data_IF_190744826762
#
_entry.id   IF_190744826762
#
_cell.length_a   1.000
_cell.length_b   1.000
_cell.length_c   1.000
_cell.angle_alpha   90.00
_cell.angle_beta   90.00
_cell.angle_gamma   90.00
#
_symmetry.space_group_name_H-M   'P 1'
#
loop_
_entity.id
_entity.type
_entity.pdbx_description
1 polymer ?
#
# COMPACT_ATOMS: atom_id res chain seq x y z
N UNK A 1 25.95 -7.11 28.80
CA UNK A 1 26.31 -7.50 27.73
C UNK A 1 25.50 -7.31 26.92
N UNK A 2 26.00 -5.36 26.75
CA UNK A 2 24.84 -4.33 25.62
C UNK A 2 24.40 -4.60 24.76
N UNK A 3 23.57 -5.38 24.31
CA UNK A 3 23.20 -5.08 22.59
C UNK A 3 22.92 -3.60 22.39
N UNK A 4 23.98 -3.44 21.32
CA UNK A 4 23.99 -2.39 20.60
C UNK A 4 22.75 -2.10 19.55
N UNK A 5 22.00 -1.20 19.49
CA UNK A 5 20.96 -0.43 18.77
C UNK A 5 21.70 0.05 17.57
N UNK A 6 21.60 -0.87 16.37
CA UNK A 6 21.98 -0.90 15.66
C UNK A 6 20.86 0.27 14.60
N UNK A 7 21.79 1.62 14.76
CA UNK A 7 21.55 2.91 14.14
C UNK A 7 21.24 2.02 12.15
N UNK A 8 19.97 1.97 11.83
CA UNK A 8 19.62 1.43 10.71
C UNK A 8 20.22 3.11 9.97
N UNK A 9 20.95 2.52 8.58
CA UNK A 9 21.61 3.74 7.65
C UNK A 9 20.37 3.75 6.95
N UNK A 10 20.23 5.28 6.83
CA UNK A 10 19.01 5.36 5.49
C UNK A 10 19.68 5.10 4.45
N UNK A 11 20.33 5.08 4.30
CA UNK A 11 20.76 3.91 2.58
C UNK A 11 20.84 2.89 1.83
N UNK A 12 20.26 2.12 3.19
CA UNK A 12 19.87 0.54 2.63
C UNK A 12 18.66 0.43 2.35
N UNK A 13 18.29 -0.06 1.32
CA UNK A 13 16.61 -0.50 0.48
C UNK A 13 15.89 -1.15 1.92
N UNK A 14 14.63 -0.38 2.33
CA UNK A 14 14.39 -0.81 3.20
C UNK A 14 13.71 -2.34 2.87
N UNK A 15 14.19 -2.94 4.00
CA UNK A 15 13.83 -4.77 3.58
C UNK A 15 11.73 -4.67 3.57
N UNK A 16 11.52 -5.39 3.12
CA UNK A 16 10.28 -6.28 2.36
C UNK A 16 9.92 -6.46 3.38
N UNK A 17 8.04 -6.17 3.76
CA UNK A 17 7.45 -7.10 4.60
C UNK A 17 7.45 -8.48 4.47
N UNK A 18 7.49 -9.28 5.68
CA UNK A 18 7.58 -10.79 5.10
C UNK A 18 5.43 -10.97 5.93
N UNK A 19 4.66 -12.32 5.54
CA UNK A 19 3.31 -12.29 6.01
C UNK A 19 3.61 -12.39 7.46
N UNK A 20 4.46 -13.14 8.46
CA UNK A 20 4.60 -12.76 9.64
C UNK A 20 4.64 -11.11 9.96
N UNK A 21 4.97 -10.10 9.39
CA UNK A 21 4.55 -8.93 10.03
C UNK A 21 3.53 -8.26 10.03
N UNK A 22 2.45 -9.34 9.15
CA UNK A 22 1.35 -8.56 9.09
C UNK A 22 0.37 -8.50 10.32
N UNK A 23 0.88 -8.15 11.50
CA UNK A 23 0.24 -7.93 12.59
C UNK A 23 0.07 -6.48 12.92
N UNK A 24 -0.33 -6.31 14.03
CA UNK A 24 -1.14 -4.86 14.76
C UNK A 24 0.46 -4.69 15.22
N UNK A 25 0.75 -3.49 15.31
CA UNK A 25 1.87 -2.76 15.42
C UNK A 25 3.19 -3.07 14.38
N UNK A 26 2.99 -4.37 13.50
CA UNK A 26 4.03 -4.43 12.54
C UNK A 26 3.91 -3.53 11.30
N UNK A 27 3.61 -2.10 11.26
CA UNK A 27 3.48 -1.45 10.22
C UNK A 27 4.03 0.06 10.31
N UNK A 28 4.58 -0.02 11.91
CA UNK A 28 5.12 0.94 12.70
C UNK A 28 6.34 1.13 11.29
N UNK A 29 6.20 2.24 10.71
CA UNK A 29 7.29 3.43 10.03
C UNK A 29 7.57 2.54 8.86
N UNK A 30 6.69 1.96 8.17
CA UNK A 30 7.13 0.89 7.10
C UNK A 30 5.95 1.20 5.80
N UNK A 31 6.93 1.84 4.54
CA UNK A 31 6.26 2.33 3.03
C UNK A 31 5.16 1.33 3.15
N UNK A 32 3.72 2.16 2.66
CA UNK A 32 3.09 0.81 2.33
C UNK A 32 2.22 1.72 1.28
N UNK A 33 1.69 0.88 -0.10
CA UNK A 33 0.89 1.24 -0.64
C UNK A 33 -0.07 0.89 -0.99
N UNK A 34 -1.62 1.67 -1.07
CA UNK A 34 -3.16 1.13 -1.33
C UNK A 34 -3.20 1.52 -2.52
N UNK A 35 -4.05 0.16 -3.40
CA UNK A 35 -4.40 0.17 -4.70
C UNK A 35 -5.58 0.23 -4.48
N UNK A 36 -6.56 1.53 -5.21
CA UNK A 36 -7.49 1.97 -5.14
C UNK A 36 -8.19 2.44 -4.14
N UNK A 37 -8.63 3.96 -4.36
CA UNK A 37 -9.27 4.74 -3.32
C UNK A 37 -10.98 5.45 -3.26
N UNK A 38 -11.43 3.86 -3.42
CA UNK A 38 -12.94 3.86 -3.30
C UNK A 38 -12.85 3.54 -1.88
N UNK A 39 -14.19 3.15 -1.40
CA UNK A 39 -14.93 2.58 0.08
C UNK A 39 -13.80 2.41 1.06
N UNK A 40 -13.54 0.79 0.46
CA UNK A 40 -12.45 -0.05 1.64
C UNK A 40 -11.05 0.49 1.54
N UNK A 41 -10.82 0.83 0.05
CA UNK A 41 -9.25 1.54 0.20
C UNK A 41 -9.10 2.65 1.25
N UNK A 42 -10.01 3.72 1.63
CA UNK A 42 -10.21 4.85 2.49
C UNK A 42 -10.38 4.26 3.96
N UNK A 43 -11.04 3.32 4.22
CA UNK A 43 -10.59 2.54 4.89
C UNK A 43 -9.22 1.79 5.82
N UNK A 44 -9.27 1.15 4.57
CA UNK A 44 -7.71 0.44 4.67
C UNK A 44 -6.42 1.43 5.42
N UNK A 45 -6.81 2.74 4.26
CA UNK A 45 -5.59 3.71 4.14
C UNK A 45 -5.45 4.51 5.74
N UNK A 46 -6.80 4.69 6.14
CA UNK A 46 -7.09 4.97 7.35
C UNK A 46 -6.51 4.16 8.86
N UNK A 47 -6.77 3.03 8.26
CA UNK A 47 -5.95 2.14 9.45
C UNK A 47 -4.74 2.00 9.05
N UNK A 48 -3.91 1.53 8.22
CA UNK A 48 -2.65 2.00 8.07
C UNK A 48 -2.04 2.87 8.81
N UNK A 49 -2.52 3.92 8.14
CA UNK A 49 -1.91 5.27 8.76
C UNK A 49 -1.95 5.34 10.77
N UNK A 50 -3.23 4.90 10.89
CA UNK A 50 -3.31 4.92 12.84
C UNK A 50 -2.90 3.75 13.16
N UNK A 51 -1.67 3.05 12.38
CA UNK A 51 -0.64 1.58 12.68
C UNK A 51 0.60 2.48 12.19
N UNK A 52 0.75 3.30 12.16
CA UNK A 52 1.80 4.42 11.87
C UNK A 52 2.81 3.82 10.80
N UNK A 53 1.96 3.67 9.59
CA UNK A 53 2.60 3.48 8.00
C UNK A 53 2.97 4.70 7.22
N UNK A 54 3.69 4.23 6.74
CA UNK A 54 4.16 5.90 5.52
C UNK A 54 3.02 5.23 4.20
N UNK A 55 1.78 5.72 4.37
CA UNK A 55 1.34 5.52 3.46
C UNK A 55 1.02 6.09 2.07
N UNK A 56 0.86 5.49 0.99
CA UNK A 56 1.04 5.96 -0.64
C UNK A 56 -0.68 5.30 -0.86
N UNK A 57 -1.27 5.99 -1.45
CA UNK A 57 -2.38 5.67 -1.99
C UNK A 57 -2.32 5.99 -3.57
N UNK A 58 -3.06 4.99 -4.51
CA UNK A 58 -2.98 4.76 -5.86
C UNK A 58 -4.18 5.16 -6.42
N UNK A 59 -4.92 5.79 -7.43
CA UNK A 59 -5.78 5.46 -8.05
C UNK A 59 -5.92 6.24 -9.89
N UNK A 60 -6.18 5.62 -10.53
CA UNK A 60 -6.42 6.21 -11.73
C UNK A 60 -7.27 7.54 -11.92
N UNK A 61 -8.43 7.91 -10.88
CA UNK A 61 -9.30 8.70 -10.92
C UNK A 61 -8.16 10.18 -10.87
N UNK A 62 -8.62 11.39 -11.42
CA UNK A 62 -8.02 12.35 -11.40
C UNK A 62 -8.58 13.08 -10.26
N UNK A 63 -7.39 13.88 -9.46
CA UNK A 63 -7.54 14.56 -8.19
C UNK A 63 -8.94 14.89 -7.80
N UNK A 64 -9.64 15.32 -8.41
CA UNK A 64 -10.69 16.33 -8.78
C UNK A 64 -11.51 15.22 -8.15
N UNK A 65 -11.77 13.71 -8.63
CA UNK A 65 -12.96 13.13 -8.26
C UNK A 65 -12.31 12.48 -7.07
N UNK A 66 -10.96 12.50 -6.75
CA UNK A 66 -10.84 12.05 -4.71
C UNK A 66 -10.95 12.93 -4.34
N UNK A 67 -11.75 14.13 -4.26
CA UNK A 67 -12.02 15.35 -2.92
C UNK A 67 -13.11 14.59 -1.95
N UNK A 68 -13.90 13.99 -1.98
CA UNK A 68 -14.73 13.22 -0.95
C UNK A 68 -13.83 11.97 -0.06
N UNK A 69 -13.29 11.69 -1.44
CA UNK A 69 -12.28 10.34 -0.15
C UNK A 69 -10.91 11.01 0.55
N UNK A 70 -10.63 12.09 -0.25
CA UNK A 70 -9.64 12.49 0.97
C UNK A 70 -10.12 13.17 2.13
N UNK A 71 -11.27 13.65 1.86
CA UNK A 71 -11.86 14.42 3.06
C UNK A 71 -12.47 13.47 4.39
N UNK A 72 -12.63 12.20 3.69
CA UNK A 72 -13.29 11.21 4.54
C UNK A 72 -11.72 10.27 5.19
N UNK A 73 -10.72 10.51 4.79
CA UNK A 73 -9.22 10.36 5.80
C UNK A 73 -9.63 11.12 7.42
N UNK A 74 -10.12 11.88 7.17
CA UNK A 74 -10.12 12.76 8.38
C UNK A 74 -8.65 13.83 9.03
N UNK A 75 -8.06 14.28 7.69
CA UNK A 75 -6.74 14.73 8.44
C UNK A 75 -5.74 13.85 8.00
N UNK A 76 -5.79 12.15 8.34
CA UNK A 76 -5.00 11.24 8.45
C UNK A 76 -3.52 11.41 6.88
N UNK A 77 -2.31 11.77 7.03
CA UNK A 77 -1.93 12.06 6.06
C UNK A 77 -1.68 10.72 4.96
N UNK A 78 -1.45 10.66 4.18
CA UNK A 78 -0.72 10.08 2.46
C UNK A 78 -0.11 10.59 1.97
N UNK A 79 0.46 10.19 1.00
CA UNK A 79 1.06 10.68 -0.20
C UNK A 79 -0.20 10.58 -1.36
N UNK A 80 -0.35 10.86 -1.86
CA UNK A 80 -1.59 10.83 -3.14
C UNK A 80 -0.96 10.54 -4.64
N UNK A 81 -1.02 9.70 -5.24
CA UNK A 81 -0.58 9.34 -6.88
C UNK A 81 -2.03 9.13 -7.81
N UNK A 82 -2.33 10.18 -8.46
CA UNK A 82 -3.63 10.34 -9.02
C UNK A 82 -3.69 10.54 -10.64
N UNK A 83 -4.67 9.72 -11.04
CA UNK A 83 -4.82 10.52 -12.79
C UNK A 83 -4.19 9.81 -13.53
N UNK A 84 -4.94 9.75 -14.71
CA UNK A 84 -4.61 8.90 -15.86
C UNK A 84 -3.01 8.99 -16.44
N UNK A 85 -2.45 9.60 -16.09
CA UNK A 85 -0.84 10.23 -16.69
C UNK A 85 0.24 9.71 -15.31
N UNK A 86 -0.17 9.69 -14.49
CA UNK A 86 0.69 9.33 -13.68
C UNK A 86 0.78 7.21 -13.43
N UNK A 87 2.53 7.17 -13.62
CA UNK A 87 3.00 5.83 -13.73
C UNK A 87 2.40 5.04 -12.87
N UNK A 88 1.69 3.54 -12.75
CA UNK A 88 1.28 3.11 -11.92
C UNK A 88 2.46 2.29 -10.82
N UNK A 89 3.90 2.55 -11.62
CA UNK A 89 5.12 1.79 -11.68
C UNK A 89 5.99 2.67 -10.32
N UNK A 90 5.51 4.10 -10.42
CA UNK A 90 5.91 5.25 -9.53
C UNK A 90 4.92 4.93 -7.80
N UNK A 91 3.91 4.30 -8.17
CA UNK A 91 3.07 3.75 -7.17
C UNK A 91 4.23 2.19 -6.12
N UNK A 92 4.52 1.48 -6.87
CA UNK A 92 4.73 0.25 -6.26
C UNK A 92 6.57 0.52 -6.37
N UNK A 93 7.02 1.76 -6.49
CA UNK A 93 8.75 1.94 -6.09
C UNK A 93 8.74 2.52 -4.48
N UNK A 94 10.22 1.20 -4.07
CA UNK A 94 10.27 1.84 -2.15
C UNK A 94 9.17 1.56 -1.45
N UNK A 95 8.31 0.32 -2.23
CA UNK A 95 7.42 -0.25 -0.57
C UNK A 95 7.49 -1.16 -0.25
N UNK A 96 7.40 -1.77 0.92
CA UNK A 96 7.81 -2.76 1.70
C UNK A 96 6.60 -3.78 1.77
N UNK A 97 5.05 -3.23 1.58
CA UNK A 97 3.78 -3.67 1.06
C UNK A 97 2.90 -3.79 -0.24
N UNK A 98 2.46 -3.80 -0.40
CA UNK A 98 1.23 -3.46 -1.62
C UNK A 98 0.03 -4.16 -1.06
N UNK A 99 -0.80 -3.61 -0.72
CA UNK A 99 -2.62 -3.73 -0.42
C UNK A 99 -3.16 -2.84 -1.84
N UNK A 100 -3.86 -4.24 -1.87
CA UNK A 100 -5.32 -3.56 -3.24
C UNK A 100 -6.06 -3.78 -2.43
N UNK A 101 -7.14 -2.73 -3.13
CA UNK A 101 -9.15 -3.16 -3.08
C UNK A 101 -9.40 -4.29 -3.79
N UNK A 102 -10.34 -4.66 -3.12
CA UNK A 102 -11.09 -6.01 -3.61
C UNK A 102 -11.05 -6.21 -5.13
N UNK A 103 -11.44 -5.27 -6.02
CA UNK A 103 -11.48 -5.05 -7.50
C UNK A 103 -10.33 -4.71 -7.97
N UNK A 104 -9.10 -4.89 -7.52
CA UNK A 104 -7.86 -4.62 -7.71
C UNK A 104 -6.87 -5.62 -7.92
N UNK A 105 -6.71 -6.08 -8.77
CA UNK A 105 -6.08 -7.30 -9.18
C UNK A 105 -5.17 -8.03 -10.55
N UNK A 106 -3.94 -8.47 -10.57
CA UNK A 106 -3.29 -8.29 -12.02
C UNK A 106 -4.16 -9.32 -13.09
N UNK A 107 -5.16 -10.46 -11.91
CA UNK A 107 -5.95 -11.09 -12.87
C UNK A 107 -7.49 -10.64 -13.11
N UNK A 108 -7.59 -9.45 -12.94
CA UNK A 108 -8.80 -9.05 -13.31
C UNK A 108 -8.53 -7.94 -14.47
N UNK A 109 -9.54 -8.20 -15.21
CA UNK A 109 -9.66 -7.44 -16.87
C UNK A 109 -10.51 -6.09 -16.43
N UNK A 110 -11.11 -6.16 -15.71
CA UNK A 110 -11.11 -4.42 -14.91
C UNK A 110 -10.14 -3.90 -14.04
N UNK A 111 -8.99 -4.08 -14.20
CA UNK A 111 -7.90 -3.51 -13.29
C UNK A 111 -7.61 -2.50 -14.16
N UNK A 112 -7.06 -1.25 -14.42
CA UNK A 112 -6.50 -0.58 -15.49
C UNK A 112 -5.23 -1.21 -16.00
N UNK A 113 -4.87 -1.33 -17.34
CA UNK A 113 -4.21 -2.42 -18.01
C UNK A 113 -2.38 -2.23 -17.65
N UNK A 114 -2.45 -0.85 -17.34
CA UNK A 114 -0.78 -0.30 -16.87
C UNK A 114 -0.47 -1.00 -15.51
N UNK A 115 -1.50 -0.77 -14.65
CA UNK A 115 -1.45 -0.99 -12.95
C UNK A 115 -2.04 -2.80 -13.14
N UNK A 116 -2.51 -3.41 -13.83
CA UNK A 116 -2.16 -4.51 -14.10
C UNK A 116 -1.31 -5.55 -14.41
N UNK A 117 -0.72 -4.80 -14.96
CA UNK A 117 0.58 -5.06 -15.80
C UNK A 117 1.94 -5.58 -14.78
N UNK A 118 1.50 -4.01 -13.98
CA UNK A 118 2.77 -4.03 -13.03
C UNK A 118 2.90 -5.15 -11.96
N UNK A 119 1.47 -4.77 -11.33
CA UNK A 119 1.25 -5.81 -10.70
C UNK A 119 1.42 -7.28 -10.62
N UNK A 120 1.49 -7.40 -12.12
CA UNK A 120 1.60 -9.12 -12.50
C UNK A 120 2.95 -9.77 -12.35
N UNK A 121 3.66 -8.41 -12.36
CA UNK A 121 5.52 -8.37 -12.82
C UNK A 121 6.04 -8.56 -11.28
N UNK A 122 5.35 -7.73 -10.18
CA UNK A 122 5.76 -7.70 -9.09
C UNK A 122 5.35 -8.71 -8.06
N UNK A 123 4.49 -9.40 -8.55
CA UNK A 123 3.60 -10.93 -8.33
C UNK A 123 4.92 -11.60 -8.39
N UNK A 124 4.99 -11.73 -9.61
CA UNK A 124 6.07 -12.85 -10.66
C UNK A 124 7.58 -12.87 -9.65
N UNK A 125 7.88 -12.12 -9.21
CA UNK A 125 9.40 -11.35 -8.73
C UNK A 125 9.25 -11.95 -7.30
N UNK A 126 8.00 -11.93 -6.60
CA UNK A 126 7.72 -12.38 -5.33
C UNK A 126 8.64 -11.95 -4.59
N UNK A 127 9.07 -9.97 -4.65
CA UNK A 127 10.13 -9.71 -3.69
C UNK A 127 9.41 -8.94 -2.49
N UNK A 128 7.83 -8.34 -3.22
CA UNK A 128 7.26 -7.15 -1.84
C UNK A 128 5.77 -8.61 -1.59
N UNK A 129 5.31 -8.69 -0.69
CA UNK A 129 3.87 -9.35 -0.87
C UNK A 129 3.10 -8.06 -1.23
N UNK A 130 1.97 -8.65 -2.05
CA UNK A 130 1.11 -8.14 -2.16
C UNK A 130 -0.66 -8.56 -1.71
N UNK A 131 -0.84 -8.10 -1.45
CA UNK A 131 -2.38 -8.74 -0.52
C UNK A 131 -3.08 -7.79 -0.21
N UNK A 132 -4.54 -8.93 -0.22
CA UNK A 132 -5.47 -7.70 -0.76
C UNK A 132 -5.99 -7.33 0.71
N UNK A 133 -7.32 -5.52 0.86
CA UNK A 133 -7.65 -5.62 1.79
C UNK A 133 -8.67 -6.65 2.76
N UNK A 134 -8.86 -7.39 2.04
CA UNK A 134 -9.80 -8.94 2.62
C UNK A 134 -9.25 -9.74 3.40
N UNK A 135 -7.85 -10.26 2.59
CA UNK A 135 -6.65 -11.20 3.33
C UNK A 135 -5.92 -10.46 4.36
N UNK A 136 -5.68 -9.25 4.36
CA UNK A 136 -5.33 -8.36 5.34
C UNK A 136 -6.00 -8.18 6.61
N UNK A 137 -7.16 -8.09 6.32
CA UNK A 137 -8.32 -8.33 7.23
C UNK A 137 -8.39 -9.37 8.23
N UNK A 138 -8.50 -10.55 7.53
CA UNK A 138 -8.40 -11.79 7.90
C UNK A 138 -7.03 -12.72 8.76
N UNK A 139 -6.16 -11.74 8.06
CA UNK A 139 -4.82 -12.12 8.93
C UNK A 139 -4.71 -11.27 10.35
N UNK A 140 -5.41 -10.12 10.38
CA UNK A 140 -5.56 -9.20 11.86
C UNK A 140 -6.54 -9.69 12.89
N UNK A 141 -7.55 -10.68 12.20
CA UNK A 141 -9.34 -10.77 12.85
C UNK A 141 -8.50 -12.25 13.28
N UNK A 142 -7.69 -13.05 13.51
CA UNK A 142 -8.00 -14.44 13.92
C UNK A 142 -9.42 -15.13 13.91
#
# INVERSE_FOLDING_TARGET
MSRQVSSADPSSPARPMELADLRLGGFVGRSVVVLGFARSGIALARFLVDQGARVTVYDVRPEEELRSALAALEGRPVRLLCGPDIDSQEALTDQQLVCTSPSVSSTFSTTEPRLRSALGRLEAEGRIPVVSEVDLFLRLCP
#
